data_IF_179695298269
#
_entry.id   IF_179695298269
#
_cell.length_a   1.000
_cell.length_b   1.000
_cell.length_c   1.000
_cell.angle_alpha   90.00
_cell.angle_beta   90.00
_cell.angle_gamma   90.00
#
_symmetry.space_group_name_H-M   'P 1'
#
loop_
_entity.id
_entity.type
_entity.pdbx_description
1 polymer ?
#
# COMPACT_ATOMS: atom_id res chain seq x y z
N UNK A 1 -2.94 -19.74 -9.40
CA UNK A 1 -4.21 -19.29 -8.90
C UNK A 1 -4.16 -17.61 -8.10
N UNK A 2 -5.15 -17.33 -8.51
CA UNK A 2 -5.20 -15.82 -7.92
C UNK A 2 -4.98 -16.05 -6.23
N UNK A 3 -3.99 -15.57 -5.72
CA UNK A 3 -3.62 -15.42 -4.29
C UNK A 3 -3.83 -14.37 -4.01
N UNK A 4 -4.90 -14.02 -4.03
CA UNK A 4 -5.45 -12.55 -3.79
C UNK A 4 -5.01 -12.07 -2.11
N UNK A 5 -4.34 -10.51 -2.53
CA UNK A 5 -4.21 -10.30 -0.36
C UNK A 5 -5.24 -10.17 -0.23
N UNK A 6 -5.16 -10.33 1.31
CA UNK A 6 -6.28 -10.18 2.12
C UNK A 6 -5.93 -8.38 3.07
N UNK A 7 -6.99 -7.85 2.70
CA UNK A 7 -6.99 -6.26 3.39
C UNK A 7 -7.64 -6.50 4.51
N UNK A 8 -7.53 -5.68 5.54
CA UNK A 8 -7.95 -5.05 7.12
C UNK A 8 -7.56 -3.95 7.00
N UNK A 9 -8.83 -3.05 6.92
CA UNK A 9 -8.79 -1.65 7.33
C UNK A 9 -9.65 -0.94 8.58
N UNK A 10 -8.57 -0.54 8.98
CA UNK A 10 -8.52 0.15 10.30
C UNK A 10 -9.41 1.51 10.78
N UNK A 11 -8.89 2.00 9.78
CA UNK A 11 -9.23 3.79 9.76
C UNK A 11 -9.12 4.21 8.07
N UNK A 12 -9.91 5.28 7.94
CA UNK A 12 -9.89 5.88 6.85
C UNK A 12 -10.87 7.60 7.34
N UNK A 13 -10.11 8.36 6.20
CA UNK A 13 -10.28 9.87 6.69
C UNK A 13 -10.55 10.19 5.36
N UNK A 14 -11.56 11.20 4.91
CA UNK A 14 -11.09 11.60 3.90
C UNK A 14 -11.31 13.54 3.55
N UNK A 15 -10.49 14.02 4.66
CA UNK A 15 -10.06 15.35 4.57
C UNK A 15 -8.43 15.10 4.93
N UNK A 16 -7.65 16.44 5.13
CA UNK A 16 -6.55 16.49 5.85
C UNK A 16 -6.48 18.54 5.95
N UNK A 17 -6.50 18.69 7.47
CA UNK A 17 -6.73 17.76 8.61
C UNK A 17 -7.61 16.97 9.08
N UNK A 18 -7.22 15.79 9.62
CA UNK A 18 -8.06 14.73 10.05
C UNK A 18 -9.17 15.53 11.07
N UNK A 19 -10.51 14.77 10.69
CA UNK A 19 -11.50 15.72 11.84
C UNK A 19 -11.72 14.22 12.89
N UNK A 20 -11.44 14.75 14.76
CA UNK A 20 -12.01 14.03 15.33
C UNK A 20 -13.60 13.96 15.89
N UNK A 21 -14.10 14.72 15.44
CA UNK A 21 -15.62 14.69 15.60
C UNK A 21 -16.73 13.79 15.12
N UNK A 22 -17.06 13.27 16.30
CA UNK A 22 -18.14 12.14 15.46
C UNK A 22 -17.86 10.70 15.97
N UNK A 23 -19.00 9.78 15.41
CA UNK A 23 -18.35 8.24 15.80
C UNK A 23 -18.49 7.50 14.61
N UNK A 24 -18.21 8.11 13.54
CA UNK A 24 -18.71 7.41 12.08
C UNK A 24 -17.48 6.77 11.51
N UNK A 25 -18.05 5.08 11.57
CA UNK A 25 -16.64 4.67 10.67
C UNK A 25 -16.66 4.56 9.46
N UNK A 26 -15.81 5.52 8.95
CA UNK A 26 -15.52 5.98 7.50
C UNK A 26 -15.73 4.81 6.78
N UNK A 27 -14.73 3.15 6.76
CA UNK A 27 -14.20 2.30 6.50
C UNK A 27 -15.33 1.96 5.73
N UNK A 28 -16.41 1.31 6.62
CA UNK A 28 -17.87 0.62 5.33
C UNK A 28 -18.13 1.46 4.05
N UNK A 29 -17.41 2.76 4.19
CA UNK A 29 -17.65 3.30 2.98
C UNK A 29 -16.82 3.34 1.61
N UNK A 30 -15.68 3.10 1.75
CA UNK A 30 -14.58 2.66 1.11
C UNK A 30 -14.07 1.04 0.80
N UNK A 31 -15.13 0.06 0.96
CA UNK A 31 -14.34 -1.32 0.98
C UNK A 31 -14.32 -1.58 -0.72
N UNK A 32 -13.97 -0.48 -1.29
CA UNK A 32 -13.67 -1.01 -2.62
C UNK A 32 -12.63 -0.05 -3.24
N UNK A 33 -12.11 1.08 -2.13
CA UNK A 33 -11.12 1.53 -2.65
C UNK A 33 -9.53 2.01 -2.30
N UNK A 34 -8.87 1.88 -2.44
CA UNK A 34 -7.22 1.90 -1.90
C UNK A 34 -6.50 2.83 -1.27
N UNK A 35 -6.96 3.66 -1.49
CA UNK A 35 -6.54 5.24 -0.84
C UNK A 35 -7.18 6.39 -0.92
N UNK A 36 -7.47 7.26 0.25
CA UNK A 36 -8.53 8.55 0.03
C UNK A 36 -7.41 9.39 -1.19
N UNK A 37 -8.22 10.36 -1.71
CA UNK A 37 -7.63 11.11 -2.26
C UNK A 37 -7.82 12.61 -1.60
N UNK A 38 -7.75 12.63 -0.22
CA UNK A 38 -7.97 13.74 0.51
C UNK A 38 -7.32 14.10 1.94
N UNK A 39 -7.32 12.73 2.26
CA UNK A 39 -6.74 12.21 3.75
C UNK A 39 -5.77 11.37 3.88
N UNK A 40 -6.87 10.49 4.92
CA UNK A 40 -5.91 9.29 4.78
C UNK A 40 -6.14 7.76 5.28
N UNK A 41 -5.69 7.00 4.97
CA UNK A 41 -6.23 5.76 5.24
C UNK A 41 -4.78 4.27 6.27
N UNK A 42 -5.36 4.02 7.15
CA UNK A 42 -4.40 2.86 7.87
C UNK A 42 -5.10 1.37 7.52
N UNK A 43 -4.29 0.64 7.20
CA UNK A 43 -4.87 -0.48 7.08
C UNK A 43 -3.48 -1.70 7.02
N UNK A 44 -4.04 -3.06 7.24
CA UNK A 44 -2.71 -4.07 7.41
C UNK A 44 -3.30 -5.02 5.69
N UNK A 45 -2.16 -5.81 4.53
CA UNK A 45 -2.46 -6.30 4.20
C UNK A 45 -1.60 -7.40 4.48
N UNK A 46 -2.01 -8.70 4.28
CA UNK A 46 -1.51 -9.93 4.03
C UNK A 46 -1.41 -10.83 3.10
N UNK A 47 -0.33 -10.94 2.58
CA UNK A 47 0.44 -11.00 1.06
C UNK A 47 0.28 -13.18 1.62
N UNK A 48 -0.46 -13.63 0.80
CA UNK A 48 -0.36 -15.18 0.92
C UNK A 48 1.41 -15.79 0.30
N UNK A 49 0.95 -17.43 1.16
CA UNK A 49 2.82 -17.75 0.55
C UNK A 49 2.53 -17.85 -0.86
N UNK A 50 4.09 -17.75 -1.62
CA UNK A 50 4.27 -17.81 -3.15
C UNK A 50 3.35 -16.53 -4.02
N UNK A 51 2.78 -15.84 -3.28
CA UNK A 51 1.87 -14.62 -3.45
C UNK A 51 2.27 -13.35 -4.16
N UNK A 52 2.09 -12.14 -4.52
CA UNK A 52 2.38 -10.92 -4.57
C UNK A 52 0.99 -9.95 -4.16
N UNK A 53 1.42 -8.69 -3.68
CA UNK A 53 0.52 -7.39 -3.86
C UNK A 53 0.66 -6.79 -5.69
N UNK A 54 -0.62 -6.54 -6.51
CA UNK A 54 -0.25 -6.12 -7.50
C UNK A 54 0.46 -5.16 -7.77
N UNK A 55 1.53 -4.62 -8.94
CA UNK A 55 2.68 -4.28 -9.28
C UNK A 55 2.01 -2.42 -9.57
N UNK A 56 1.70 -1.28 -8.70
CA UNK A 56 1.11 -0.20 -8.81
C UNK A 56 1.68 0.93 -8.22
N UNK A 57 1.33 2.23 -8.45
CA UNK A 57 1.44 3.18 -7.70
C UNK A 57 0.03 3.92 -7.58
N UNK A 58 0.21 4.67 -5.76
CA UNK A 58 -1.18 5.41 -5.55
C UNK A 58 -0.35 6.82 -5.97
N UNK A 59 -1.46 7.65 -5.59
CA UNK A 59 -1.11 9.20 -5.43
C UNK A 59 -1.53 9.33 -3.85
N UNK A 60 0.39 8.78 -3.33
CA UNK A 60 0.18 8.51 -1.75
C UNK A 60 1.37 8.78 -1.58
N UNK A 61 1.76 9.36 -0.18
CA UNK A 61 2.99 9.32 0.40
C UNK A 61 2.21 7.39 1.59
N UNK A 62 3.70 6.65 1.44
CA UNK A 62 2.78 5.82 2.67
C UNK A 62 3.96 5.20 3.18
N UNK A 63 3.81 4.87 4.38
CA UNK A 63 4.38 4.29 5.38
C UNK A 63 3.91 2.87 6.25
N UNK A 64 4.70 2.09 4.89
CA UNK A 64 4.54 0.36 4.96
C UNK A 64 5.71 0.07 6.33
N UNK A 65 4.96 -0.89 7.20
CA UNK A 65 5.76 -1.89 8.30
C UNK A 65 5.55 -3.60 7.85
N UNK A 66 6.53 -3.90 7.98
CA UNK A 66 6.63 -5.61 7.71
C UNK A 66 6.49 -5.62 9.25
N UNK A 67 5.56 -6.60 10.10
CA UNK A 67 5.11 -6.57 11.06
C UNK A 67 5.18 -8.34 11.48
N UNK A 68 4.85 -9.21 10.07
CA UNK A 68 4.92 -11.11 10.20
C UNK A 68 5.53 -10.96 8.97
N UNK A 69 6.56 -12.25 8.74
CA UNK A 69 6.66 -12.98 7.55
C UNK A 69 8.24 -12.14 6.96
N UNK A 70 8.12 -12.50 6.10
CA UNK A 70 9.29 -12.15 5.11
C UNK A 70 8.72 -11.49 3.67
N UNK A 71 8.71 -10.31 2.82
CA UNK A 71 8.69 -9.90 2.01
C UNK A 71 9.88 -9.52 1.00
N UNK A 72 9.53 -9.47 -0.34
CA UNK A 72 10.46 -9.09 -0.84
C UNK A 72 9.77 -7.69 -1.91
N UNK A 73 10.67 -6.17 -1.31
CA UNK A 73 9.88 -5.24 -2.04
C UNK A 73 10.59 -5.16 -3.64
N UNK A 74 9.86 -4.90 -4.85
CA UNK A 74 10.46 -4.79 -6.28
C UNK A 74 9.86 -3.41 -6.93
N UNK A 75 10.82 -2.44 -7.63
CA UNK A 75 10.73 -1.29 -7.95
C UNK A 75 10.63 -1.20 -9.26
N UNK A 76 9.67 -0.24 -9.99
CA UNK A 76 10.10 -0.49 -11.74
C UNK A 76 11.31 -0.17 -12.46
N UNK A 77 12.51 -0.09 -11.95
CA UNK A 77 13.74 -0.31 -12.16
C UNK A 77 14.80 -1.26 -11.99
N UNK A 78 13.88 -2.44 -11.92
CA UNK A 78 13.76 -3.63 -11.16
C UNK A 78 14.31 -3.79 -10.12
N UNK A 79 14.93 -2.99 -9.20
CA UNK A 79 15.61 -3.16 -7.93
C UNK A 79 14.68 -4.68 -6.94
N UNK A 80 15.19 -5.05 -6.12
CA UNK A 80 14.39 -5.87 -5.36
C UNK A 80 14.92 -5.87 -4.05
N UNK A 81 14.45 -5.59 -2.66
CA UNK A 81 15.15 -5.20 -1.43
C UNK A 81 14.19 -6.58 -0.57
N UNK A 82 14.94 -7.42 0.19
CA UNK A 82 14.51 -8.37 1.06
C UNK A 82 14.14 -7.35 2.19
N UNK A 83 12.98 -7.53 2.80
CA UNK A 83 12.68 -6.70 3.80
C UNK A 83 12.32 -8.33 5.19
N UNK A 84 12.46 -7.84 6.10
CA UNK A 84 12.25 -8.09 7.54
C UNK A 84 11.31 -7.79 8.48
N UNK A 85 10.86 -8.79 9.27
CA UNK A 85 9.92 -8.16 10.50
C UNK A 85 10.92 -6.88 11.43
N UNK A 86 10.11 -5.90 11.53
CA UNK A 86 10.63 -4.58 11.90
C UNK A 86 11.30 -3.66 10.81
N UNK A 87 11.11 -4.12 9.68
CA UNK A 87 11.82 -2.85 8.70
C UNK A 87 10.23 -2.24 8.36
N UNK A 88 10.69 -0.87 7.86
CA UNK A 88 10.04 0.06 7.45
C UNK A 88 10.70 0.59 6.30
N UNK A 89 9.66 0.54 5.00
CA UNK A 89 9.34 1.38 3.92
C UNK A 89 8.65 2.97 3.93
N UNK A 90 8.92 3.27 3.10
CA UNK A 90 9.00 5.08 3.05
C UNK A 90 8.43 4.82 1.43
N UNK A 91 7.19 5.05 0.68
CA UNK A 91 6.94 4.76 -0.78
C UNK A 91 6.36 6.50 -0.82
N UNK A 92 7.35 6.71 -1.64
CA UNK A 92 6.67 8.41 -2.13
C UNK A 92 5.89 8.11 -3.40
N UNK A 93 5.06 7.48 -4.18
CA UNK A 93 4.54 7.61 -4.90
C UNK A 93 5.67 6.95 -6.09
N UNK A 94 6.13 5.60 -5.71
CA UNK A 94 6.72 4.75 -6.90
C UNK A 94 6.11 3.55 -7.11
N UNK A 95 6.36 3.40 -8.28
CA UNK A 95 5.34 1.72 -8.40
C UNK A 95 6.18 0.92 -7.83
N UNK A 96 5.88 -0.12 -7.33
CA UNK A 96 6.13 -1.26 -6.54
C UNK A 96 4.81 -2.74 -6.45
N UNK A 97 5.86 -3.42 -5.55
CA UNK A 97 5.06 -4.68 -5.25
C UNK A 97 5.83 -5.00 -4.26
N UNK A 98 4.59 -5.88 -3.15
CA UNK A 98 5.11 -6.98 -2.13
C UNK A 98 5.21 -8.26 -3.13
N UNK A 99 6.31 -9.05 -2.97
CA UNK A 99 6.76 -10.22 -3.30
C UNK A 99 6.78 -11.22 -2.27
N UNK A 100 5.72 -11.98 -1.90
CA UNK A 100 5.96 -13.09 -0.73
C UNK A 100 6.57 -14.50 -1.59
N UNK A 101 7.88 -15.05 -1.58
CA UNK A 101 8.39 -16.00 -2.02
C UNK A 101 8.58 -17.27 -1.38
N UNK A 102 7.80 -16.81 0.16
CA UNK A 102 7.75 -18.16 1.42
C UNK A 102 6.91 -18.55 1.27
N UNK A 103 6.53 -19.88 1.95
CA UNK A 103 5.42 -21.02 2.60
C UNK A 103 4.48 -20.13 3.37
N UNK A 104 4.93 -19.41 3.92
CA UNK A 104 4.26 -18.41 5.67
C UNK A 104 3.29 -17.35 4.69
N UNK A 105 2.41 -17.22 5.84
CA UNK A 105 1.84 -15.69 5.17
C UNK A 105 2.83 -14.47 5.84
N UNK A 106 3.08 -13.41 5.22
CA UNK A 106 3.37 -11.93 5.37
C UNK A 106 2.81 -11.07 5.33
N UNK A 107 2.76 -10.02 6.77
CA UNK A 107 1.67 -9.37 7.17
C UNK A 107 2.76 -7.71 6.77
N UNK A 108 2.22 -6.64 6.29
CA UNK A 108 2.79 -5.36 5.96
C UNK A 108 1.63 -4.74 6.74
N UNK A 109 1.94 -3.49 7.54
CA UNK A 109 1.11 -2.73 8.20
C UNK A 109 1.38 -1.19 7.58
N UNK A 110 0.09 -0.36 6.87
CA UNK A 110 0.16 0.52 6.14
C UNK A 110 0.02 1.97 6.60
N UNK A 111 0.10 3.29 6.54
CA UNK A 111 -0.50 4.42 7.00
C UNK A 111 -0.13 4.88 6.06
N UNK A 112 -1.24 5.44 5.02
CA UNK A 112 -1.08 6.15 3.37
C UNK A 112 -2.24 7.56 3.70
N UNK A 113 -0.93 8.69 3.66
CA UNK A 113 -1.77 9.67 2.97
C UNK A 113 -2.02 10.15 1.94
N UNK A 114 -2.66 10.96 1.61
CA UNK A 114 -2.63 11.80 0.15
C UNK A 114 -1.96 12.76 -0.20
N UNK A 115 -1.05 12.46 -0.96
CA UNK A 115 -0.20 13.37 -1.60
C UNK A 115 -0.38 14.23 -3.21
N UNK A 116 0.52 14.90 -3.11
CA UNK A 116 0.34 15.77 -4.92
C UNK A 116 1.15 14.64 -5.86
N UNK A 117 0.62 14.73 -6.85
CA UNK A 117 1.13 13.80 -8.02
C UNK A 117 2.36 13.89 -8.34
N UNK A 118 3.00 12.41 -8.55
CA UNK A 118 4.27 12.51 -9.14
C UNK A 118 4.32 13.30 -10.47
N UNK A 119 5.52 13.64 -10.93
CA UNK A 119 5.87 14.29 -12.69
C UNK A 119 7.14 13.28 -13.19
N UNK A 120 6.58 12.38 -14.36
CA UNK A 120 6.89 12.10 -15.03
C UNK A 120 7.65 12.25 -16.46
N UNK A 121 8.76 13.20 -16.11
CA UNK A 121 8.77 14.78 -17.30
C UNK A 121 8.02 15.40 -17.04
N UNK A 122 6.82 15.88 -18.14
CA UNK A 122 6.52 17.32 -17.81
C UNK A 122 5.05 16.45 -17.58
N UNK A 123 4.39 15.31 -17.33
CA UNK A 123 3.22 14.21 -17.10
C UNK A 123 2.92 14.05 -15.27
N UNK A 124 1.84 14.79 -14.75
CA UNK A 124 1.47 14.29 -13.51
C UNK A 124 0.85 13.01 -13.82
N UNK A 125 1.35 11.49 -12.99
CA UNK A 125 1.02 10.52 -13.17
C UNK A 125 -0.20 10.15 -12.22
N UNK A 126 -1.36 9.50 -12.40
CA UNK A 126 -2.63 9.50 -11.55
C UNK A 126 -2.27 8.09 -10.87
N UNK A 127 -2.72 7.44 -9.77
CA UNK A 127 -2.90 5.82 -9.58
C UNK A 127 -2.79 4.94 -10.78
N UNK A 128 -2.10 4.03 -10.77
CA UNK A 128 -1.92 2.98 -12.17
C UNK A 128 -0.82 1.62 -11.58
N UNK A 129 -2.12 0.74 -12.47
CA UNK A 129 -1.76 -0.56 -12.19
C UNK A 129 -0.62 -1.20 -13.12
N UNK A 130 0.33 -1.56 -12.99
CA UNK A 130 1.10 -2.44 -14.65
C UNK A 130 0.77 -3.69 -14.34
N UNK A 131 1.76 -4.60 -15.11
CA UNK A 131 1.86 -6.18 -15.53
C UNK A 131 2.95 -6.45 -14.68
N UNK A 132 2.83 -7.00 -13.30
CA UNK A 132 3.78 -7.66 -12.24
C UNK A 132 5.39 -7.72 -12.97
N UNK A 133 6.46 -7.70 -12.63
CA UNK A 133 7.58 -7.99 -13.25
C UNK A 133 8.44 -9.35 -12.70
#
# INVERSE_FOLDING_TARGET
>A
MPSYCKFSDFFWEDGFPANNEGYQDAVKEHTSDLVSTTGSVFRAVDIPPSGNSPFHHTVSLDYGILVSGMLILVLDDGQRLALRVGDVIVQRGTIHACINETDEWARMVDVMLTAEKVKAGDKEVDTEFRSSP
#
